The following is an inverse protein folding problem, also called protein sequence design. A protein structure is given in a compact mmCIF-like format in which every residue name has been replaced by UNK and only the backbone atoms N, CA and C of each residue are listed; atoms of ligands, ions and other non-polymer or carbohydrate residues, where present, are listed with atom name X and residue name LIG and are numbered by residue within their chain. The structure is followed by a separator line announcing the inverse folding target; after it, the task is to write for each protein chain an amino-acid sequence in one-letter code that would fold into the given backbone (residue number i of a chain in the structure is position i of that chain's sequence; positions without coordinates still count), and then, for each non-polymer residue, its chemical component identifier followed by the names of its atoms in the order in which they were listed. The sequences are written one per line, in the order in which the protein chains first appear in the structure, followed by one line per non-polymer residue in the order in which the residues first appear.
data_IF_097000731941
#
_entry.id   IF_097000731941
#
_cell.length_a   1.000
_cell.length_b   1.000
_cell.length_c   1.000
_cell.angle_alpha   90.00
_cell.angle_beta   90.00
_cell.angle_gamma   90.00
#
_symmetry.space_group_name_H-M   'P 1'
#
loop_
_entity.id
_entity.type
_entity.pdbx_description
1 polymer ?
#
# COMPACT_ATOMS: atom_id res chain seq x y z
N UNK A 1 3.04 53.09 -33.82
CA UNK A 1 1.49 53.19 -33.12
C UNK A 1 0.83 51.72 -32.62
N UNK A 2 0.80 51.12 -31.29
CA UNK A 2 0.63 49.87 -31.29
C UNK A 2 -0.15 48.79 -31.23
N UNK A 3 -0.64 48.28 -31.90
CA UNK A 3 -1.77 47.28 -31.98
C UNK A 3 -2.96 47.24 -31.27
N UNK A 4 -3.97 48.03 -30.60
CA UNK A 4 -4.70 47.82 -29.89
C UNK A 4 -5.27 46.61 -29.63
N UNK A 5 -5.73 45.26 -30.79
CA UNK A 5 -6.05 44.42 -30.46
C UNK A 5 -5.37 43.15 -30.20
N UNK A 6 -3.93 43.50 -30.22
CA UNK A 6 -2.91 42.43 -29.34
C UNK A 6 -3.03 42.29 -27.89
N UNK A 7 -2.73 43.47 -27.63
CA UNK A 7 -3.30 43.72 -26.15
C UNK A 7 -5.03 43.10 -25.51
N UNK A 8 -5.84 43.17 -26.64
CA UNK A 8 -7.00 42.76 -26.22
C UNK A 8 -7.35 40.81 -26.24
N UNK A 9 -6.37 40.26 -26.89
CA UNK A 9 -6.45 39.35 -27.34
C UNK A 9 -5.54 38.61 -26.23
N UNK A 10 -4.53 39.19 -25.66
CA UNK A 10 -3.39 38.90 -24.52
C UNK A 10 -4.69 38.77 -23.13
N UNK A 11 -5.20 39.85 -23.34
CA UNK A 11 -6.38 40.20 -21.83
C UNK A 11 -7.24 38.71 -21.73
N UNK A 12 -8.02 38.84 -23.04
CA UNK A 12 -8.66 37.27 -22.88
C UNK A 12 -8.30 36.06 -23.08
N UNK A 13 -6.83 35.89 -22.81
CA UNK A 13 -6.37 34.36 -22.57
C UNK A 13 -5.93 34.36 -21.10
N UNK A 14 -5.92 35.65 -21.07
CA UNK A 14 -5.53 35.57 -19.13
C UNK A 14 -6.45 35.47 -18.69
N UNK A 15 -7.51 35.98 -18.94
CA UNK A 15 -8.88 35.61 -17.78
C UNK A 15 -8.89 34.29 -18.00
N UNK A 16 -9.08 33.52 -19.46
CA UNK A 16 -9.54 32.17 -19.38
C UNK A 16 -8.54 31.11 -18.46
N UNK A 17 -7.02 31.54 -18.37
CA UNK A 17 -6.00 30.84 -17.65
C UNK A 17 -6.30 30.85 -15.70
N UNK A 18 -6.85 32.57 -15.88
CA UNK A 18 -6.83 32.51 -13.97
C UNK A 18 -8.58 32.23 -13.96
N UNK A 19 -9.54 32.09 -14.37
CA UNK A 19 -11.14 31.16 -14.44
C UNK A 19 -10.50 29.42 -14.69
N UNK A 20 -9.45 28.41 -15.51
CA UNK A 20 -9.54 27.57 -15.04
C UNK A 20 -8.64 27.88 -13.70
N UNK A 21 -7.84 27.92 -13.14
CA UNK A 21 -7.23 28.38 -12.06
C UNK A 21 -8.44 28.03 -10.86
N UNK A 22 -9.43 28.80 -11.53
CA UNK A 22 -10.54 29.10 -9.80
C UNK A 22 -11.51 27.82 -10.20
N UNK A 23 -11.44 26.44 -10.96
CA UNK A 23 -11.93 25.51 -11.56
C UNK A 23 -11.00 24.36 -10.99
N UNK A 24 -9.68 24.34 -10.72
CA UNK A 24 -8.66 23.41 -10.07
C UNK A 24 -9.45 23.62 -8.47
N UNK A 25 -9.07 24.48 -8.20
CA UNK A 25 -9.08 24.45 -6.97
C UNK A 25 -10.73 24.54 -6.04
N UNK A 26 -11.20 24.40 -7.04
CA UNK A 26 -12.91 24.06 -5.98
C UNK A 26 -13.35 22.18 -6.44
N UNK A 27 -12.48 21.44 -7.22
CA UNK A 27 -11.95 20.14 -7.41
C UNK A 27 -11.69 19.28 -5.96
N UNK A 28 -11.15 20.18 -5.11
CA UNK A 28 -9.93 19.76 -4.31
C UNK A 28 -11.00 19.69 -2.88
N UNK A 29 -12.01 20.42 -2.95
CA UNK A 29 -13.07 20.49 -1.60
C UNK A 29 -14.49 20.29 -2.28
N UNK A 30 -14.81 18.77 -2.31
CA UNK A 30 -16.33 18.68 -2.03
C UNK A 30 -16.96 18.48 -0.70
N UNK A 31 -17.57 19.13 -0.42
CA UNK A 31 -18.90 18.98 0.62
C UNK A 31 -19.91 17.98 0.98
N UNK A 32 -19.17 16.82 0.89
CA UNK A 32 -19.87 15.90 0.68
C UNK A 32 -19.43 13.77 0.64
N UNK A 33 -18.13 13.89 0.22
CA UNK A 33 -17.69 12.59 0.43
C UNK A 33 -16.90 12.23 1.38
N UNK A 34 -17.75 11.86 2.58
CA UNK A 34 -16.90 10.91 3.52
C UNK A 34 -16.54 9.90 2.86
N UNK A 35 -14.86 10.01 2.94
CA UNK A 35 -13.95 9.30 2.38
C UNK A 35 -14.10 7.50 2.71
N UNK A 36 -14.48 6.45 1.70
CA UNK A 36 -14.37 5.35 2.94
C UNK A 36 -13.03 5.41 3.09
N UNK A 37 -13.67 4.11 4.06
CA UNK A 37 -12.36 3.82 5.07
C UNK A 37 -11.35 3.21 4.29
N UNK A 38 -9.90 3.27 4.67
CA UNK A 38 -8.78 2.61 3.44
C UNK A 38 -9.43 1.76 3.05
N UNK A 39 -9.58 1.23 2.05
CA UNK A 39 -9.90 -0.19 1.88
C UNK A 39 -8.32 -0.17 1.78
N UNK A 40 -7.46 -1.21 2.17
CA UNK A 40 -6.60 -1.95 1.73
C UNK A 40 -6.94 -2.48 0.82
N UNK A 41 -6.31 -1.88 -0.38
CA UNK A 41 -5.80 -2.51 -1.78
C UNK A 41 -5.23 -3.60 -1.34
N UNK A 42 -6.20 -4.78 -1.46
CA UNK A 42 -5.63 -6.03 -1.43
C UNK A 42 -3.69 -6.27 -2.30
N UNK A 43 -2.96 -5.96 -1.25
CA UNK A 43 -1.35 -5.97 -1.74
C UNK A 43 -0.99 -7.01 -2.71
N UNK A 44 -0.30 -6.75 -3.76
CA UNK A 44 -0.94 -7.51 -5.22
C UNK A 44 -0.14 -9.03 -4.82
N UNK A 45 -0.85 -10.28 -4.67
CA UNK A 45 -0.42 -11.47 -4.35
C UNK A 45 0.87 -11.95 -5.22
N UNK A 46 1.87 -11.11 -4.46
CA UNK A 46 3.10 -11.57 -5.34
C UNK A 46 3.64 -13.03 -4.94
N UNK A 47 4.01 -13.64 -5.75
CA UNK A 47 4.44 -14.83 -5.76
C UNK A 47 3.05 -15.84 -5.00
N UNK A 48 2.16 -15.86 -4.47
CA UNK A 48 0.96 -16.90 -4.16
C UNK A 48 0.90 -17.69 -5.72
N UNK A 49 0.27 -19.12 -5.83
CA UNK A 49 0.17 -19.97 -6.70
C UNK A 49 -1.30 -19.60 -6.81
N UNK A 50 -2.02 -19.71 -8.23
CA UNK A 50 -3.09 -19.84 -8.39
C UNK A 50 -4.01 -20.42 -7.85
N UNK A 51 -5.45 -19.22 -7.33
CA UNK A 51 -6.30 -20.31 -6.53
C UNK A 51 -6.16 -20.06 -4.72
N UNK A 52 -4.74 -19.48 -4.91
CA UNK A 52 -4.34 -19.29 -3.06
C UNK A 52 -5.45 -18.20 -2.72
N UNK A 53 -5.92 -18.36 -1.53
CA UNK A 53 -6.93 -17.46 -0.56
C UNK A 53 -5.83 -17.05 0.40
N UNK A 54 -5.90 -16.19 0.85
CA UNK A 54 -4.77 -15.47 1.49
C UNK A 54 -5.40 -15.30 2.74
N UNK A 55 -6.85 -15.39 2.72
CA UNK A 55 -7.92 -15.51 4.22
C UNK A 55 -7.90 -16.87 4.71
N UNK A 56 -7.32 -17.80 3.83
CA UNK A 56 -7.36 -18.94 4.26
C UNK A 56 -6.04 -19.39 5.08
N UNK A 57 -5.49 -18.67 4.84
CA UNK A 57 -4.05 -18.90 5.41
C UNK A 57 -3.65 -19.01 6.95
N UNK A 58 -3.68 -20.03 7.70
CA UNK A 58 -3.39 -20.05 9.12
C UNK A 58 -1.45 -20.34 9.91
N UNK A 59 -0.85 -20.20 8.65
CA UNK A 59 0.47 -20.50 8.68
C UNK A 59 1.06 -19.61 8.76
N UNK A 60 2.10 -19.05 9.58
CA UNK A 60 3.05 -17.81 9.17
C UNK A 60 4.51 -18.40 9.31
N UNK A 61 5.24 -17.82 8.06
CA UNK A 61 6.64 -18.18 7.69
C UNK A 61 7.39 -16.64 8.99
N UNK A 62 8.72 -16.99 9.74
CA UNK A 62 9.28 -16.16 10.05
C UNK A 62 10.86 -16.92 9.95
N UNK A 63 11.62 -15.51 8.68
CA UNK A 63 13.05 -15.58 8.86
C UNK A 63 13.85 -15.16 10.11
N UNK A 64 15.26 -15.51 9.56
CA UNK A 64 16.50 -14.28 10.29
C UNK A 64 16.30 -15.17 11.57
N UNK A 65 16.03 -16.08 11.62
CA UNK A 65 15.79 -17.20 13.77
C UNK A 65 17.50 -17.16 13.49
N UNK A 66 18.20 -17.24 14.83
CA UNK A 66 19.69 -17.38 15.26
C UNK A 66 19.75 -18.90 16.00
N UNK A 67 20.72 -19.59 15.49
CA UNK A 67 20.69 -20.62 15.13
C UNK A 67 20.73 -21.09 16.51
N UNK A 68 20.86 -20.93 17.29
CA UNK A 68 20.80 -21.06 19.11
C UNK A 68 18.91 -21.39 19.61
N UNK A 69 18.18 -20.37 18.59
CA UNK A 69 16.79 -20.65 18.67
C UNK A 69 16.15 -21.83 18.33
N UNK A 70 15.18 -22.58 19.53
CA UNK A 70 14.68 -23.97 19.54
C UNK A 70 13.35 -23.48 19.52
N UNK A 71 13.00 -24.76 18.94
CA UNK A 71 10.88 -24.64 18.40
C UNK A 71 10.08 -24.35 19.45
N UNK A 72 10.90 -24.76 20.76
CA UNK A 72 10.04 -24.58 22.48
C UNK A 72 10.07 -23.16 22.40
N UNK A 73 11.11 -22.89 22.39
CA UNK A 73 11.35 -21.03 22.59
C UNK A 73 10.08 -20.29 21.50
N UNK A 74 10.15 -20.74 20.62
CA UNK A 74 9.29 -20.11 19.53
C UNK A 74 7.92 -20.09 19.61
N UNK A 75 7.69 -21.30 20.32
CA UNK A 75 5.93 -21.73 20.57
C UNK A 75 5.72 -20.85 21.96
N UNK A 76 6.58 -20.94 22.76
CA UNK A 76 6.29 -19.70 24.29
C UNK A 76 6.38 -18.59 23.98
N UNK A 77 7.17 -18.22 22.98
CA UNK A 77 6.60 -16.36 22.68
C UNK A 77 5.57 -16.25 22.09
N UNK A 78 5.36 -17.22 21.06
CA UNK A 78 4.03 -16.92 20.29
C UNK A 78 3.13 -17.29 21.16
N UNK A 79 2.61 -18.26 21.80
CA UNK A 79 1.80 -18.92 22.70
C UNK A 79 1.02 -17.93 22.99
N UNK A 80 1.44 -15.95 23.50
CA UNK A 80 0.76 -15.04 23.99
C UNK A 80 -0.13 -14.66 22.86
N UNK A 81 0.15 -15.11 21.46
CA UNK A 81 -0.42 -14.50 20.48
C UNK A 81 -1.62 -15.34 20.34
N UNK A 82 -1.76 -16.69 20.43
CA UNK A 82 -3.08 -17.19 20.18
C UNK A 82 -2.33 -19.19 20.63
N UNK A 83 -3.38 -19.93 20.40
CA UNK A 83 -3.19 -21.58 20.68
C UNK A 83 -2.15 -21.61 18.95
N UNK A 84 -1.33 -22.64 19.00
CA UNK A 84 -0.41 -22.93 17.85
C UNK A 84 -0.80 -24.11 17.64
N UNK A 85 -1.55 -24.74 16.57
CA UNK A 85 -0.97 -25.93 16.58
C UNK A 85 -0.31 -26.64 15.94
N UNK A 86 0.63 -26.40 14.74
CA UNK A 86 2.03 -26.68 14.85
C UNK A 86 3.14 -25.72 14.84
N UNK A 87 4.78 -26.33 15.11
CA UNK A 87 5.88 -25.23 14.88
C UNK A 87 6.72 -26.16 13.92
N UNK A 88 7.09 -25.48 13.28
CA UNK A 88 8.60 -26.22 12.63
C UNK A 88 9.71 -25.17 12.36
N UNK A 89 10.64 -25.79 12.71
CA UNK A 89 12.07 -24.81 12.75
C UNK A 89 12.91 -25.82 11.35
N UNK A 90 12.94 -24.81 10.27
CA UNK A 90 13.62 -25.34 9.37
C UNK A 90 15.08 -24.67 9.04
N UNK A 91 16.26 -25.58 9.40
CA UNK A 91 17.38 -25.27 9.25
C UNK A 91 18.44 -25.73 7.72
N UNK A 92 18.60 -24.64 7.27
CA UNK A 92 19.21 -25.21 5.73
C UNK A 92 21.15 -25.02 6.26
N UNK A 93 21.07 -26.43 5.74
CA UNK A 93 22.69 -27.05 5.94
C UNK A 93 23.70 -26.21 5.35
N UNK A 94 24.50 -25.67 5.66
CA UNK A 94 25.66 -24.90 4.83
C UNK A 94 26.25 -25.63 3.83
N UNK A 95 26.11 -27.33 3.33
CA UNK A 95 26.23 -28.12 2.51
C UNK A 95 24.97 -27.96 1.07
N UNK A 96 24.22 -27.02 1.57
CA UNK A 96 23.04 -27.14 0.02
C UNK A 96 23.18 -25.76 -0.35
N UNK A 97 24.32 -25.51 -0.80
CA UNK A 97 24.70 -24.21 -1.96
C UNK A 97 25.29 -24.84 -3.14
#
# INVERSE_FOLDING_TARGET
MQNPRMKQQQQQQQVMIQQAMMQQHHSLYHPGVMAPPPQMEPLPSGNLPPGFDPSTCRSVYAGNIHTQVTEVLLQEIFASTGPIESCKLIRKDKSSY
#
